data_IF_607023228999
#
_entry.id   IF_607023228999
#
_cell.length_a   1.000
_cell.length_b   1.000
_cell.length_c   1.000
_cell.angle_alpha   90.00
_cell.angle_beta   90.00
_cell.angle_gamma   90.00
#
_symmetry.space_group_name_H-M   'P 1'
#
loop_
_entity.id
_entity.type
_entity.pdbx_description
1 polymer ?
#
# COMPACT_ATOMS: atom_id res chain seq x y z
N UNK A 1 1.71 -15.32 6.65
CA UNK A 1 1.23 -14.48 6.26
C UNK A 1 0.22 -14.16 7.46
N UNK A 2 -0.89 -14.50 7.71
CA UNK A 2 -1.94 -14.30 9.20
C UNK A 2 -1.29 -14.10 10.38
N UNK A 3 -0.26 -14.25 11.01
CA UNK A 3 0.73 -13.91 12.26
C UNK A 3 0.95 -12.51 11.57
N UNK A 4 1.18 -12.32 10.50
CA UNK A 4 2.29 -10.91 10.21
C UNK A 4 1.19 -9.51 10.03
N UNK A 5 -0.01 -9.92 9.79
CA UNK A 5 -1.41 -9.26 9.54
C UNK A 5 -2.07 -9.20 11.38
N UNK A 6 -2.01 -9.82 11.41
CA UNK A 6 -2.17 -9.82 13.32
C UNK A 6 -1.51 -8.95 13.83
N UNK A 7 0.04 -8.87 13.68
CA UNK A 7 0.52 -8.20 14.86
C UNK A 7 -0.18 -6.71 14.81
N UNK A 8 -0.59 -5.70 14.43
CA UNK A 8 -1.23 -4.67 14.47
C UNK A 8 -2.86 -4.52 15.29
N UNK A 9 -2.85 -5.65 15.16
CA UNK A 9 -4.61 -6.07 16.15
C UNK A 9 -4.61 -6.26 17.83
N UNK A 10 -4.88 -5.43 18.03
CA UNK A 10 -5.61 -5.87 19.41
C UNK A 10 -6.90 -6.23 19.73
N UNK A 11 -7.08 -7.61 20.39
CA UNK A 11 -8.59 -7.96 20.55
C UNK A 11 -8.62 -9.29 19.68
N UNK A 12 -10.21 -9.06 19.40
CA UNK A 12 -11.09 -10.37 18.57
C UNK A 12 -10.65 -9.92 16.74
N UNK A 13 -10.20 -11.10 16.24
CA UNK A 13 -10.06 -11.23 14.75
C UNK A 13 -11.43 -11.19 13.89
N UNK A 14 -11.57 -10.08 13.20
CA UNK A 14 -12.23 -9.72 11.96
C UNK A 14 -12.44 -10.73 11.27
N UNK A 15 -12.45 -11.55 10.72
CA UNK A 15 -11.39 -12.65 9.53
C UNK A 15 -11.82 -11.82 8.09
N UNK A 16 -13.73 -11.39 8.13
CA UNK A 16 -14.02 -10.57 6.61
C UNK A 16 -12.96 -8.96 6.72
N UNK A 17 -12.74 -8.73 7.62
CA UNK A 17 -12.09 -7.22 7.31
C UNK A 17 -10.09 -7.95 7.21
N UNK A 18 -9.96 -9.26 7.58
CA UNK A 18 -8.92 -9.29 6.54
C UNK A 18 -8.86 -9.54 5.22
N UNK A 19 -10.07 -10.41 4.99
CA UNK A 19 -10.06 -10.50 3.57
C UNK A 19 -9.95 -9.42 2.67
N UNK A 20 -10.90 -8.07 3.11
CA UNK A 20 -11.41 -7.33 2.65
C UNK A 20 -9.57 -6.35 2.54
N UNK A 21 -8.93 -6.14 2.85
CA UNK A 21 -7.92 -5.20 3.13
C UNK A 21 -6.88 -6.09 2.37
N UNK A 22 -6.98 -7.48 2.47
CA UNK A 22 -5.53 -8.24 1.36
C UNK A 22 -6.40 -8.02 -0.07
N UNK A 23 -7.87 -7.89 0.02
CA UNK A 23 -8.21 -7.65 -1.44
C UNK A 23 -7.92 -5.72 -1.74
N UNK A 24 -7.96 -4.93 -1.00
CA UNK A 24 -7.78 -3.86 -1.30
C UNK A 24 -6.56 -3.70 -1.34
N UNK A 25 -5.69 -5.01 -0.68
CA UNK A 25 -4.21 -4.00 -1.18
C UNK A 25 -3.85 -5.18 -2.57
N UNK A 26 -4.66 -5.95 -3.17
CA UNK A 26 -4.57 -6.48 -4.40
C UNK A 26 -3.92 -7.84 -4.37
N UNK A 27 -3.77 -8.68 -2.78
CA UNK A 27 -2.94 -9.36 -2.21
C UNK A 27 -3.96 -10.98 -2.15
N UNK A 28 -5.12 -10.73 -2.13
CA UNK A 28 -5.89 -11.87 -1.39
C UNK A 28 -5.74 -13.08 -2.71
N UNK A 29 -5.69 -12.90 -3.81
CA UNK A 29 -5.76 -13.47 -5.29
C UNK A 29 -4.52 -14.62 -4.84
N UNK A 30 -3.57 -13.81 -4.60
CA UNK A 30 -2.17 -14.55 -4.44
C UNK A 30 -1.76 -15.44 -3.07
N UNK A 31 -2.57 -15.04 -2.09
CA UNK A 31 -2.33 -15.80 -1.11
C UNK A 31 -3.50 -16.87 -1.58
N UNK A 32 -4.55 -16.94 -1.55
CA UNK A 32 -5.44 -18.14 -2.08
C UNK A 32 -4.84 -19.03 -3.16
N UNK A 33 -3.80 -18.70 -3.68
CA UNK A 33 -3.34 -19.93 -4.87
C UNK A 33 -2.01 -20.35 -4.38
N UNK A 34 -1.37 -19.60 -2.84
CA UNK A 34 -0.30 -19.89 -2.50
C UNK A 34 -0.96 -21.88 -1.30
N UNK A 35 -0.20 -23.12 -1.74
CA UNK A 35 -0.47 -24.38 -0.56
C UNK A 35 -0.54 -23.84 0.26
N UNK A 36 -0.16 -23.30 1.26
CA UNK A 36 -0.38 -23.18 2.68
C UNK A 36 -1.72 -21.53 2.87
N UNK A 37 -1.70 -20.72 1.83
CA UNK A 37 -2.81 -19.68 2.02
C UNK A 37 -2.17 -18.88 2.83
N UNK A 38 -3.36 -18.71 3.90
CA UNK A 38 -2.68 -17.64 5.52
C UNK A 38 -1.90 -18.18 5.97
N UNK A 39 -2.03 -19.35 5.97
CA UNK A 39 -0.87 -20.05 7.02
C UNK A 39 1.19 -20.20 6.11
N UNK A 40 0.96 -19.80 5.23
CA UNK A 40 2.20 -19.39 4.34
C UNK A 40 3.12 -18.63 5.37
N UNK A 41 4.64 -18.97 5.64
CA UNK A 41 5.26 -17.92 6.53
C UNK A 41 6.25 -17.10 5.51
N UNK A 42 6.25 -16.05 6.02
CA UNK A 42 7.08 -14.83 5.46
C UNK A 42 7.96 -14.75 6.36
N UNK A 43 9.18 -15.38 5.41
CA UNK A 43 10.70 -15.67 6.33
C UNK A 43 11.63 -14.10 5.24
N UNK A 44 12.81 -13.77 5.62
CA UNK A 44 13.24 -13.18 4.75
C UNK A 44 13.95 -13.81 3.26
N UNK A 45 14.15 -15.09 3.55
CA UNK A 45 15.15 -15.77 2.05
C UNK A 45 13.97 -16.25 1.41
N UNK A 46 12.53 -16.20 1.91
CA UNK A 46 11.07 -17.27 1.15
C UNK A 46 9.78 -16.95 0.99
N UNK A 47 9.09 -17.28 0.61
CA UNK A 47 7.74 -17.78 1.04
C UNK A 47 6.94 -16.36 -0.18
N UNK A 48 7.50 -15.37 -0.38
CA UNK A 48 6.69 -13.95 -1.00
C UNK A 48 7.88 -13.17 -1.89
N UNK A 49 7.48 -13.28 -2.95
CA UNK A 49 8.16 -12.11 -3.41
C UNK A 49 8.11 -10.72 -2.99
N UNK A 50 9.16 -9.83 -3.77
CA UNK A 50 8.85 -8.24 -3.18
C UNK A 50 7.93 -7.54 -3.32
N UNK A 51 7.15 -7.50 -4.48
CA UNK A 51 5.82 -6.98 -4.56
C UNK A 51 5.01 -7.43 -3.66
N UNK A 52 4.58 -9.18 -3.37
CA UNK A 52 3.94 -9.62 -2.63
C UNK A 52 4.09 -8.85 -0.95
N UNK A 53 5.17 -8.91 -0.37
CA UNK A 53 5.62 -8.69 0.66
C UNK A 53 4.93 -6.99 1.06
N UNK A 54 5.52 -6.20 -0.14
CA UNK A 54 4.79 -4.88 -0.17
C UNK A 54 3.38 -4.59 -0.08
N UNK A 55 2.73 -5.78 -1.15
CA UNK A 55 1.12 -5.76 -0.84
C UNK A 55 0.69 -5.86 0.20
N UNK A 56 1.12 -6.87 1.14
CA UNK A 56 1.09 -7.48 2.53
C UNK A 56 1.60 -6.54 3.27
N UNK A 57 2.78 -5.42 3.82
CA UNK A 57 2.86 -4.73 4.23
C UNK A 57 0.98 -3.46 4.25
N UNK A 58 1.07 -3.53 3.23
CA UNK A 58 0.05 -2.50 2.61
C UNK A 58 -1.29 -2.72 3.17
N UNK A 59 -1.74 -4.26 3.33
CA UNK A 59 -2.67 -4.43 3.97
C UNK A 59 -2.99 -4.91 5.53
N UNK A 60 -1.66 -4.78 6.23
CA UNK A 60 -1.29 -4.75 7.59
C UNK A 60 -1.49 -3.31 7.97
N UNK A 61 -0.82 -2.47 7.48
CA UNK A 61 -1.30 -1.01 7.47
C UNK A 61 -2.63 -0.57 7.53
N UNK A 62 -3.74 -1.21 6.68
CA UNK A 62 -5.31 -1.02 6.16
C UNK A 62 -6.16 -1.46 7.74
N UNK A 63 -5.37 -2.48 7.88
CA UNK A 63 -6.02 -2.87 9.16
C UNK A 63 -5.79 -2.23 10.45
N UNK A 64 -4.24 -1.44 10.71
CA UNK A 64 -4.34 -0.93 12.09
C UNK A 64 -5.34 0.20 12.59
N UNK A 65 -6.26 0.45 11.74
CA UNK A 65 -7.54 1.28 11.87
C UNK A 65 -7.08 2.49 12.15
N UNK A 66 -5.98 3.34 11.90
CA UNK A 66 -5.33 4.75 12.10
C UNK A 66 -5.82 5.68 11.66
N UNK A 67 -6.41 6.87 11.50
CA UNK A 67 -7.21 7.92 11.15
C UNK A 67 -5.91 7.99 9.91
N UNK A 68 -4.71 8.13 10.30
CA UNK A 68 -3.90 8.95 9.70
C UNK A 68 -3.09 7.15 8.94
N UNK A 69 -2.62 7.41 7.61
CA UNK A 69 -1.58 6.21 6.82
C UNK A 69 -0.37 6.88 6.35
N UNK A 70 0.51 6.24 6.27
CA UNK A 70 1.89 6.86 5.42
C UNK A 70 2.23 5.74 4.90
N UNK A 71 2.42 6.08 3.86
CA UNK A 71 2.81 5.05 2.83
C UNK A 71 4.74 5.76 2.10
N UNK A 72 5.60 5.04 2.08
CA UNK A 72 6.59 5.49 1.94
C UNK A 72 7.10 4.48 1.16
N UNK A 73 7.04 4.67 -0.10
CA UNK A 73 7.96 3.75 -1.23
C UNK A 73 7.06 3.02 -1.18
N UNK A 74 5.75 2.31 -0.52
CA UNK A 74 4.74 1.03 -0.66
C UNK A 74 4.81 0.38 -1.78
N UNK A 75 4.69 1.06 -2.89
CA UNK A 75 4.68 0.36 -4.20
C UNK A 75 5.88 0.34 -4.89
N UNK A 76 7.06 0.83 -4.36
CA UNK A 76 7.80 0.76 -5.36
C UNK A 76 8.57 -0.10 -6.38
N UNK A 77 8.22 -1.58 -5.76
CA UNK A 77 8.38 -2.83 -6.11
C UNK A 77 7.71 -3.49 -6.96
N UNK A 78 6.69 -2.73 -7.12
CA UNK A 78 4.82 -3.01 -8.04
C UNK A 78 5.33 -2.86 -9.68
N UNK A 79 4.32 -3.49 -10.40
CA UNK A 79 4.53 -3.54 -11.75
C UNK A 79 3.52 -2.29 -11.95
N UNK A 80 3.40 -1.68 -12.78
CA UNK A 80 2.69 -0.76 -13.31
C UNK A 80 1.18 -1.33 -13.20
N UNK A 81 1.03 -2.27 -13.57
CA UNK A 81 -0.62 -2.79 -13.68
C UNK A 81 -1.21 -2.81 -12.24
N UNK A 82 0.03 -3.81 -11.77
CA UNK A 82 -0.68 -4.21 -9.49
C UNK A 82 -0.56 -2.61 -9.18
N UNK A 83 0.13 -1.51 -9.30
CA UNK A 83 0.60 -0.36 -8.80
C UNK A 83 -0.87 0.24 -9.04
N UNK A 84 -1.15 0.27 -10.31
CA UNK A 84 -2.68 1.24 -10.59
C UNK A 84 -3.74 0.87 -9.98
N UNK A 85 -3.83 -0.85 -9.79
CA UNK A 85 -4.87 -1.47 -9.16
C UNK A 85 -5.08 -1.00 -7.55
N UNK A 86 -3.70 -1.34 -6.83
CA UNK A 86 -3.39 -0.97 -5.66
C UNK A 86 -3.76 0.63 -5.29
N UNK A 87 -3.46 1.25 -5.86
CA UNK A 87 -3.52 2.73 -5.89
C UNK A 87 -4.75 3.45 -6.55
N UNK A 88 -6.11 2.21 -7.34
CA UNK A 88 -7.17 2.77 -7.34
C UNK A 88 -8.06 2.32 -5.90
N UNK A 89 -7.42 1.13 -5.52
CA UNK A 89 -8.30 0.56 -4.50
C UNK A 89 -8.09 1.40 -3.08
N UNK A 90 -7.14 1.95 -2.53
CA UNK A 90 -6.45 2.88 -2.03
C UNK A 90 -7.51 4.71 -1.91
N UNK A 91 -7.56 4.77 -3.21
CA UNK A 91 -8.00 6.23 -3.28
C UNK A 91 -9.60 6.00 -3.19
N UNK A 92 -9.97 5.19 -3.29
CA UNK A 92 -11.71 5.01 -2.46
C UNK A 92 -11.95 4.71 -1.19
N UNK A 93 -10.70 4.67 -0.35
CA UNK A 93 -11.10 4.72 1.18
C UNK A 93 -11.03 6.20 1.63
N UNK A 94 -11.87 6.50 3.01
CA UNK A 94 -12.02 7.60 3.72
C UNK A 94 -11.41 7.86 4.18
N UNK A 95 -10.03 7.44 4.09
CA UNK A 95 -8.70 8.02 5.25
C UNK A 95 -7.89 8.87 4.60
N UNK A 96 -7.21 9.93 5.72
CA UNK A 96 -6.01 10.24 5.23
C UNK A 96 -4.61 9.50 5.05
N UNK A 97 -4.75 9.55 4.02
CA UNK A 97 -3.28 8.94 3.16
C UNK A 97 -2.39 9.98 2.54
N UNK A 98 -0.81 9.49 3.25
CA UNK A 98 0.03 10.69 3.13
C UNK A 98 1.34 9.48 1.78
N UNK A 99 1.36 9.41 0.90
CA UNK A 99 2.48 8.87 -0.18
C UNK A 99 3.84 9.53 -0.24
N UNK A 100 4.62 9.22 0.18
CA UNK A 100 6.46 9.55 -0.69
C UNK A 100 6.63 8.22 -1.74
N UNK A 101 6.69 8.63 -2.40
CA UNK A 101 6.62 8.54 -4.20
C UNK A 101 7.32 9.11 -4.79
N UNK A 102 8.22 8.74 -5.74
CA UNK A 102 9.18 9.05 -7.06
C UNK A 102 8.73 9.08 -8.46
N UNK A 103 6.93 7.69 -8.55
CA UNK A 103 6.37 7.44 -9.70
C UNK A 103 5.31 8.42 -10.14
N UNK A 104 5.09 9.21 -11.09
CA UNK A 104 3.93 9.65 -11.87
C UNK A 104 2.96 8.69 -11.67
N UNK A 105 2.97 7.78 -11.63
CA UNK A 105 1.56 7.00 -11.69
C UNK A 105 1.13 7.31 -10.43
N UNK A 106 1.39 6.96 -8.93
CA UNK A 106 0.87 7.32 -7.92
C UNK A 106 -0.15 8.81 -7.91
N UNK A 107 0.26 9.94 -8.31
CA UNK A 107 0.07 11.63 -8.97
C UNK A 107 -1.27 11.21 -9.29
N UNK A 108 -2.09 10.36 -9.88
CA UNK A 108 -3.07 10.50 -10.57
C UNK A 108 -4.19 10.12 -9.65
N UNK A 109 -3.25 9.53 -9.04
CA UNK A 109 -4.75 8.78 -7.60
C UNK A 109 -4.96 9.54 -6.24
N UNK A 110 -4.01 10.61 -6.20
CA UNK A 110 -4.26 11.73 -5.03
C UNK A 110 -4.95 12.75 -5.06
N UNK A 111 -5.09 13.41 -4.23
CA UNK A 111 -6.27 14.38 -4.36
C UNK A 111 -5.14 15.27 -4.44
N UNK A 112 -4.17 16.04 -3.37
CA UNK A 112 -3.14 16.80 -3.73
C UNK A 112 -1.71 16.08 -3.49
N UNK A 113 -0.66 17.24 -4.53
CA UNK A 113 0.39 16.68 -4.17
C UNK A 113 1.17 17.95 -4.13
N UNK A 114 2.43 17.37 -3.35
CA UNK A 114 3.13 18.68 -2.32
C UNK A 114 4.55 18.10 -2.72
N UNK A 115 5.53 19.31 -3.35
CA UNK A 115 6.90 19.07 -3.38
C UNK A 115 7.85 19.30 -1.85
N UNK A 116 8.79 18.42 -1.40
CA UNK A 116 9.54 19.46 -0.68
C UNK A 116 11.18 19.64 -1.07
N UNK A 117 11.29 20.68 -0.78
CA UNK A 117 12.94 21.17 -1.53
C UNK A 117 13.08 22.16 -0.78
N UNK A 118 14.80 21.81 -0.17
CA UNK A 118 15.61 22.50 0.66
C UNK A 118 15.00 22.73 2.40
N UNK A 119 13.87 21.62 2.14
CA UNK A 119 13.23 21.56 4.05
C UNK A 119 12.10 22.49 3.90
N UNK A 120 12.02 23.05 2.44
CA UNK A 120 10.39 23.59 2.43
C UNK A 120 9.38 22.54 1.64
N UNK A 121 7.97 22.78 2.14
CA UNK A 121 6.78 22.36 1.39
C UNK A 121 6.28 23.56 0.71
N UNK A 122 7.08 23.15 -0.87
CA UNK A 122 6.04 23.31 -1.80
C UNK A 122 4.57 23.08 -2.93
N UNK A 123 3.75 23.79 -2.62
CA UNK A 123 2.51 23.46 -3.23
C UNK A 123 2.31 22.96 -4.65
N UNK A 124 2.49 21.68 -5.01
CA UNK A 124 2.37 21.51 -6.05
C UNK A 124 1.19 22.01 -7.04
N UNK A 125 1.22 22.67 -8.38
CA UNK A 125 0.35 23.13 -9.21
C UNK A 125 -1.09 22.29 -9.59
N UNK A 126 -1.88 22.45 -9.34
CA UNK A 126 -3.30 21.30 -9.86
C UNK A 126 -2.48 20.60 -11.40
N UNK A 127 -1.32 21.55 -12.21
CA UNK A 127 -1.35 20.87 -13.50
C UNK A 127 0.38 20.82 -13.23
N UNK A 128 0.76 19.57 -12.22
CA UNK A 128 1.83 19.42 -12.02
C UNK A 128 2.42 18.58 -12.94
N UNK A 129 3.32 18.59 -13.96
CA UNK A 129 4.14 17.98 -14.81
C UNK A 129 5.36 17.28 -14.12
N UNK A 130 5.26 16.53 -13.60
CA UNK A 130 6.60 15.47 -12.87
C UNK A 130 7.64 15.80 -13.75
N UNK A 131 7.88 16.27 -15.05
CA UNK A 131 9.05 16.13 -15.99
C UNK A 131 9.18 17.45 -16.25
N UNK A 132 8.89 18.26 -15.76
CA UNK A 132 9.16 19.83 -15.83
C UNK A 132 11.08 19.69 -15.07
N UNK A 133 11.70 18.94 -14.23
CA UNK A 133 11.93 18.94 -13.56
C UNK A 133 13.50 17.84 -13.65
N UNK A 134 13.83 17.58 -14.85
CA UNK A 134 14.59 16.65 -15.67
C UNK A 134 15.28 17.01 -16.50
#
# INVERSE_FOLDING_TARGET
>A
ILENLLLVLEGEVDEHLILKVCEQADILADIQKMPLGFQTQVSEDGGLSGGQKQRLAIARALLSNQPILIFDEATSGLDRKTESRVMANLSELTRTMIFIAHRSSVYQHVSRVVTMANGKLEAASPNFNPFQFI
#
